data_IF_903038256711
#
_entry.id   IF_903038256711
#
_cell.length_a   1.000
_cell.length_b   1.000
_cell.length_c   1.000
_cell.angle_alpha   90.00
_cell.angle_beta   90.00
_cell.angle_gamma   90.00
#
_symmetry.space_group_name_H-M   'P 1'
#
loop_
_entity.id
_entity.type
_entity.pdbx_description
1 polymer ?
#
# COMPACT_ATOMS: atom_id res chain seq x y z
N UNK A 1 11.96 -16.75 14.59
CA UNK A 1 11.30 -15.93 13.67
C UNK A 1 9.66 -16.29 14.20
N UNK A 2 8.96 -15.93 14.89
CA UNK A 2 7.35 -15.86 15.43
C UNK A 2 6.59 -15.91 13.63
N UNK A 3 6.57 -16.99 13.03
CA UNK A 3 5.52 -16.94 11.77
C UNK A 3 4.08 -16.62 12.61
N UNK A 4 3.53 -15.37 12.45
CA UNK A 4 2.36 -14.72 12.38
C UNK A 4 1.22 -15.95 11.64
N UNK A 5 0.21 -16.51 12.55
CA UNK A 5 -0.48 -17.20 11.48
C UNK A 5 -1.64 -16.68 10.70
N UNK A 6 -1.70 -16.85 9.42
CA UNK A 6 -2.46 -16.53 8.21
C UNK A 6 -3.54 -15.31 9.29
N UNK A 7 -3.32 -14.23 8.99
CA UNK A 7 -4.63 -13.52 9.55
C UNK A 7 -5.45 -13.19 8.67
N UNK A 8 -6.79 -13.69 9.38
CA UNK A 8 -7.52 -13.53 8.37
C UNK A 8 -8.52 -12.58 8.62
N UNK A 9 -8.40 -11.65 7.77
CA UNK A 9 -9.28 -10.29 7.69
C UNK A 9 -10.71 -10.55 7.88
N UNK A 10 -11.27 -9.98 9.06
CA UNK A 10 -12.62 -9.50 9.76
C UNK A 10 -12.94 -8.37 8.97
N UNK A 11 -13.96 -8.23 8.12
CA UNK A 11 -13.97 -7.55 7.44
C UNK A 11 -15.34 -7.14 7.37
N UNK A 12 -16.07 -6.06 7.75
CA UNK A 12 -17.73 -5.65 8.14
C UNK A 12 -18.35 -6.07 7.07
N UNK A 13 -19.60 -6.71 6.85
CA UNK A 13 -20.16 -7.29 5.55
C UNK A 13 -20.51 -5.86 4.54
N UNK A 14 -20.74 -4.54 5.49
CA UNK A 14 -21.61 -3.74 4.55
C UNK A 14 -20.23 -3.01 3.50
N UNK A 15 -18.98 -2.83 4.35
CA UNK A 15 -17.66 -2.97 3.82
C UNK A 15 -17.34 -3.47 2.67
N UNK A 16 -17.08 -4.89 3.47
CA UNK A 16 -17.01 -5.88 2.36
C UNK A 16 -17.81 -5.50 0.93
N UNK A 17 -19.38 -5.33 1.25
CA UNK A 17 -19.95 -5.24 -0.67
C UNK A 17 -19.59 -4.33 -1.20
N UNK A 18 -19.27 -2.97 -0.19
CA UNK A 18 -18.90 -1.90 -0.60
C UNK A 18 -17.61 -2.03 -1.88
N UNK A 19 -16.55 -2.47 -1.16
CA UNK A 19 -14.98 -2.64 -1.90
C UNK A 19 -15.18 -3.50 -2.84
N UNK A 20 -16.39 -4.51 -2.87
CA UNK A 20 -16.46 -5.50 -4.14
C UNK A 20 -17.21 -4.75 -5.02
N UNK A 21 -17.78 -4.32 -5.16
CA UNK A 21 -18.70 -3.63 -5.91
C UNK A 21 -18.15 -1.97 -6.26
N UNK A 22 -17.10 -0.93 -5.80
CA UNK A 22 -16.49 -0.01 -6.33
C UNK A 22 -15.32 -1.06 -7.16
N UNK A 23 -14.68 -2.23 -7.13
CA UNK A 23 -13.71 -3.14 -7.67
C UNK A 23 -14.43 -3.24 -9.25
N UNK A 24 -15.61 -3.81 -8.96
CA UNK A 24 -16.28 -4.27 -10.47
C UNK A 24 -16.56 -3.24 -11.06
N UNK A 25 -16.96 -1.63 -10.81
CA UNK A 25 -17.36 -0.63 -11.42
C UNK A 25 -15.87 -0.72 -12.16
N UNK A 26 -14.78 -0.43 -11.45
CA UNK A 26 -13.56 -0.33 -12.19
C UNK A 26 -13.15 -1.42 -12.89
N UNK A 27 -13.60 -2.48 -13.05
CA UNK A 27 -12.82 -4.27 -13.70
C UNK A 27 -11.46 -4.45 -13.28
N UNK A 28 -11.83 -4.01 -11.73
CA UNK A 28 -10.18 -4.19 -11.63
C UNK A 28 -10.30 -5.68 -11.42
N UNK A 29 -9.46 -6.56 -12.41
CA UNK A 29 -9.10 -8.08 -12.03
C UNK A 29 -8.13 -8.81 -11.68
N UNK A 30 -7.03 -7.72 -11.20
CA UNK A 30 -6.15 -8.02 -9.72
C UNK A 30 -6.86 -8.65 -8.79
N UNK A 31 -6.27 -9.72 -8.16
CA UNK A 31 -6.72 -9.80 -6.83
C UNK A 31 -6.10 -9.27 -5.57
N UNK A 32 -7.12 -9.30 -4.80
CA UNK A 32 -7.50 -8.30 -3.49
C UNK A 32 -6.20 -8.53 -2.40
N UNK A 33 -5.38 -8.30 -2.75
CA UNK A 33 -3.70 -8.70 -1.71
C UNK A 33 -2.82 -7.96 -1.34
N UNK A 34 -2.47 -7.75 -0.04
CA UNK A 34 -1.44 -7.16 0.61
C UNK A 34 -0.18 -8.09 0.98
N UNK A 35 0.92 -7.37 0.89
CA UNK A 35 1.87 -7.96 1.35
C UNK A 35 2.70 -7.90 3.19
N UNK A 36 2.34 -8.90 3.71
CA UNK A 36 2.56 -8.81 5.41
C UNK A 36 3.67 -8.29 5.57
N UNK A 37 4.56 -8.92 5.15
CA UNK A 37 6.01 -8.06 5.44
C UNK A 37 6.22 -6.24 5.20
N UNK A 38 5.21 -5.33 4.24
CA UNK A 38 4.98 -4.13 4.29
C UNK A 38 4.36 -4.10 5.32
N UNK A 39 3.05 -4.61 5.68
CA UNK A 39 2.13 -4.44 7.11
C UNK A 39 3.07 -4.00 8.23
N UNK A 40 3.82 -5.29 8.32
CA UNK A 40 4.21 -5.07 9.54
C UNK A 40 5.58 -4.12 9.75
N UNK A 41 6.21 -3.74 8.78
CA UNK A 41 7.09 -2.86 8.57
C UNK A 41 6.54 -1.33 9.12
N UNK A 42 5.64 -0.92 8.30
CA UNK A 42 4.72 0.36 8.57
C UNK A 42 4.08 0.33 9.71
N UNK A 43 3.75 -0.63 10.48
CA UNK A 43 3.02 -1.02 11.93
C UNK A 43 4.20 -0.51 12.95
N UNK A 44 5.35 -1.10 12.61
CA UNK A 44 6.20 -1.06 13.46
C UNK A 44 6.80 0.54 13.28
N UNK A 45 6.87 1.11 12.20
CA UNK A 45 7.79 2.41 11.93
C UNK A 45 6.62 2.71 12.46
N UNK A 46 5.51 3.22 12.76
CA UNK A 46 4.60 4.27 12.95
C UNK A 46 3.96 3.89 14.64
N UNK A 47 4.39 2.68 15.43
CA UNK A 47 4.12 1.63 16.06
C UNK A 47 2.58 2.01 16.58
N UNK A 48 1.78 1.64 15.57
CA UNK A 48 0.74 1.34 15.12
C UNK A 48 -0.01 0.20 15.02
N UNK A 49 -1.50 -0.27 14.85
CA UNK A 49 -2.01 -1.39 14.31
C UNK A 49 -2.99 -1.26 13.46
N UNK A 50 -2.98 -1.67 12.04
CA UNK A 50 -3.60 -1.60 11.21
C UNK A 50 -4.86 -2.24 11.55
N UNK A 51 -5.85 -1.97 11.18
CA UNK A 51 -7.10 -2.71 11.51
C UNK A 51 -7.99 -3.00 9.89
N UNK A 52 -8.47 -4.27 10.19
CA UNK A 52 -8.77 -4.71 8.98
C UNK A 52 -9.32 -4.27 7.85
N UNK A 53 -10.55 -3.29 8.54
CA UNK A 53 -11.32 -3.17 7.50
C UNK A 53 -10.17 -1.85 6.69
N UNK A 54 -9.52 -1.20 7.31
CA UNK A 54 -8.23 -0.22 6.56
C UNK A 54 -7.62 -1.58 5.51
N UNK A 55 -6.76 -2.33 6.22
CA UNK A 55 -5.80 -3.84 5.24
C UNK A 55 -7.13 -3.59 4.13
N UNK A 56 -8.34 -3.72 4.36
CA UNK A 56 -9.65 -4.33 3.07
C UNK A 56 -9.76 -3.14 2.07
N UNK A 57 -9.48 -2.12 2.72
CA UNK A 57 -9.51 -0.58 2.07
C UNK A 57 -8.07 -0.35 1.05
N UNK A 58 -7.07 -0.98 1.58
CA UNK A 58 -5.82 -0.66 0.70
C UNK A 58 -5.82 -2.46 -0.33
N UNK A 59 -6.19 -3.42 0.15
CA UNK A 59 -6.11 -4.53 -0.56
C UNK A 59 -7.33 -4.11 -1.73
N UNK A 60 -8.56 -3.14 -1.81
CA UNK A 60 -9.05 -3.25 -2.89
C UNK A 60 -8.19 -2.87 -3.93
N UNK A 61 -7.15 -1.80 -3.59
CA UNK A 61 -6.54 -1.70 -4.84
C UNK A 61 -7.23 -0.97 -5.66
N UNK A 62 -8.40 -0.27 -5.63
CA UNK A 62 -9.24 0.71 -6.35
C UNK A 62 -8.23 1.68 -7.16
N UNK A 63 -8.44 1.90 -8.86
CA UNK A 63 -7.35 2.59 -9.64
C UNK A 63 -8.44 4.02 -9.00
N UNK A 64 -9.41 4.03 -8.97
CA UNK A 64 -10.18 5.48 -8.39
C UNK A 64 -9.65 5.79 -7.37
N UNK A 65 -9.30 5.30 -6.15
CA UNK A 65 -8.96 5.80 -4.56
C UNK A 65 -7.45 5.48 -5.02
N UNK A 66 -6.58 5.21 -5.55
CA UNK A 66 -5.58 5.55 -5.50
C UNK A 66 -5.11 6.60 -6.75
N UNK A 67 -5.41 7.29 -7.10
CA UNK A 67 -5.49 8.10 -8.37
C UNK A 67 -6.15 9.24 -7.48
N UNK A 68 -7.56 9.10 -6.86
CA UNK A 68 -8.64 10.73 -6.25
C UNK A 68 -7.91 10.79 -5.17
N UNK A 69 -7.26 9.75 -4.42
CA UNK A 69 -6.55 9.87 -3.20
C UNK A 69 -4.93 9.53 -2.87
N UNK A 70 -4.32 8.52 -3.86
CA UNK A 70 -3.34 8.95 -3.66
C UNK A 70 -3.12 6.97 -2.43
N UNK A 71 -3.97 6.42 -2.58
CA UNK A 71 -4.46 5.47 -1.39
C UNK A 71 -3.72 4.51 -1.91
N UNK A 72 -2.22 4.60 -1.92
CA UNK A 72 -1.28 3.01 -1.88
C UNK A 72 -0.82 3.06 -0.46
N UNK A 73 -0.37 1.35 0.10
CA UNK A 73 0.31 0.84 0.92
C UNK A 73 1.73 1.65 0.70
N UNK A 74 2.47 1.33 -0.28
CA UNK A 74 3.95 1.72 -0.09
C UNK A 74 4.10 3.49 -0.17
N UNK A 75 3.01 4.23 -0.22
CA UNK A 75 2.87 5.43 -0.71
C UNK A 75 2.39 5.98 0.81
N UNK A 76 2.19 5.10 1.98
CA UNK A 76 1.38 5.82 3.21
C UNK A 76 2.38 6.51 3.68
N UNK A 77 3.91 6.02 4.22
CA UNK A 77 5.03 6.67 4.76
C UNK A 77 5.42 7.95 4.17
N UNK A 78 5.17 8.25 2.77
CA UNK A 78 5.31 9.53 2.26
C UNK A 78 4.25 10.24 2.60
N UNK A 79 2.82 9.76 2.78
CA UNK A 79 2.14 10.40 2.92
C UNK A 79 1.38 11.11 4.23
N UNK A 80 2.42 10.16 5.14
CA UNK A 80 2.89 10.65 6.80
C UNK A 80 3.66 11.79 6.89
N UNK A 81 4.37 11.88 6.08
CA UNK A 81 5.74 13.04 6.50
C UNK A 81 5.30 13.57 5.56
N UNK A 82 4.09 14.05 4.89
CA UNK A 82 3.97 15.16 4.16
C UNK A 82 2.79 15.88 4.75
N UNK A 83 2.16 15.15 5.44
CA UNK A 83 0.89 15.32 6.42
C UNK A 83 1.43 15.86 7.39
N UNK A 84 2.12 15.53 7.86
CA UNK A 84 3.17 15.89 9.12
C UNK A 84 3.71 17.43 8.91
N UNK A 85 4.18 17.34 8.13
CA UNK A 85 4.83 19.32 7.60
C UNK A 85 3.45 19.65 7.06
N UNK A 86 2.11 19.63 6.40
CA UNK A 86 1.08 20.53 6.17
C UNK A 86 0.53 20.64 7.14
N UNK A 87 0.73 20.10 8.39
CA UNK A 87 -0.18 20.30 9.83
C UNK A 87 0.44 21.35 10.25
N UNK A 88 2.08 20.77 10.39
CA UNK A 88 2.93 21.92 11.25
C UNK A 88 3.19 23.56 10.38
N UNK A 89 3.31 23.28 9.45
CA UNK A 89 3.20 24.53 8.57
C UNK A 89 2.00 25.80 8.99
N UNK A 90 0.89 25.38 9.27
CA UNK A 90 -0.55 26.00 9.54
C UNK A 90 0.12 26.18 10.87
N UNK A 91 -0.33 24.97 11.71
CA UNK A 91 0.63 25.89 13.35
C UNK A 91 1.54 26.79 13.34
N UNK A 92 3.13 26.35 12.74
CA UNK A 92 3.87 27.98 12.64
C UNK A 92 3.02 29.22 12.15
N UNK A 93 2.41 28.75 11.23
CA UNK A 93 1.43 30.09 10.83
C UNK A 93 0.27 31.15 11.70
N UNK A 94 -0.18 30.09 13.18
CA UNK A 94 -0.80 30.03 13.70
C UNK A 94 -0.47 30.81 15.23
N UNK A 95 0.87 30.25 15.41
CA UNK A 95 2.02 30.89 16.22
C UNK A 95 2.46 32.28 15.76
N UNK A 96 2.73 32.43 14.12
CA UNK A 96 2.93 33.70 13.94
C UNK A 96 1.80 34.86 14.15
N UNK A 97 0.65 34.46 14.30
CA UNK A 97 -0.71 35.18 14.38
C UNK A 97 -1.01 35.26 15.59
N UNK A 98 0.13 34.87 17.01
CA UNK A 98 -0.05 35.26 18.46
C UNK A 98 -1.26 34.61 18.79
N UNK A 99 -1.78 33.26 18.19
CA UNK A 99 -3.01 32.87 19.23
C UNK A 99 -3.26 31.84 19.64
N UNK A 100 -1.75 31.52 20.34
CA UNK A 100 -1.61 30.46 21.24
C UNK A 100 -0.94 31.08 22.67
N UNK A 101 -1.40 30.41 23.86
CA UNK A 101 -0.85 30.51 24.96
C UNK A 101 0.62 30.37 25.05
N UNK A 102 1.70 31.23 25.65
CA UNK A 102 2.93 30.94 25.60
C UNK A 102 3.38 30.42 26.54
N UNK A 103 3.91 29.21 25.91
CA UNK A 103 4.61 27.72 26.74
C UNK A 103 5.83 27.21 25.65
N UNK A 104 6.52 26.79 26.71
CA UNK A 104 7.65 26.38 25.92
C UNK A 104 7.82 25.38 25.23
N UNK A 105 8.54 25.30 23.57
CA UNK A 105 8.34 24.20 22.83
C UNK A 105 8.68 22.76 22.83
N UNK A 106 9.48 22.83 23.88
CA UNK A 106 10.23 21.64 24.48
C UNK A 106 9.76 20.43 25.05
N UNK A 107 8.71 20.85 25.50
CA UNK A 107 7.53 19.74 26.13
C UNK A 107 6.50 19.27 25.37
N UNK A 108 6.44 19.58 24.06
CA UNK A 108 5.54 18.63 22.73
C UNK A 108 6.09 17.79 22.08
N UNK A 109 7.67 17.59 22.00
CA UNK A 109 8.25 16.83 21.32
C UNK A 109 7.11 15.53 21.38
N UNK A 110 7.00 14.94 22.68
CA UNK A 110 6.69 13.35 22.89
C UNK A 110 4.90 13.79 22.62
N UNK A 111 4.39 14.63 22.81
CA UNK A 111 2.92 14.62 22.34
C UNK A 111 2.53 14.49 20.76
N UNK A 112 3.62 14.69 19.74
CA UNK A 112 3.18 14.91 18.15
C UNK A 112 4.58 14.36 18.19
N UNK A 113 5.35 13.86 18.37
CA UNK A 113 5.85 12.56 17.55
C UNK A 113 5.86 11.46 17.10
N UNK A 114 4.26 11.14 17.57
CA UNK A 114 3.34 10.27 17.65
C UNK A 114 2.31 10.41 16.35
N UNK A 115 1.96 11.44 15.82
CA UNK A 115 0.80 11.99 15.14
C UNK A 115 -0.46 11.03 14.81
N UNK A 116 -1.17 11.21 14.10
CA UNK A 116 -2.54 10.48 12.98
C UNK A 116 -1.79 9.89 12.24
N UNK A 117 -1.88 8.61 12.28
CA UNK A 117 -1.29 7.58 10.89
C UNK A 117 -1.65 8.56 9.61
N UNK A 118 -1.68 8.76 7.93
CA UNK A 118 -1.82 9.29 6.90
C UNK A 118 -2.46 8.46 5.90
N UNK A 119 -3.55 7.68 5.60
CA UNK A 119 -3.51 6.77 4.84
C UNK A 119 -3.64 7.32 2.97
N UNK A 120 -4.31 8.31 3.06
CA UNK A 120 -3.96 8.67 1.60
C UNK A 120 -4.06 10.64 1.47
N UNK A 121 -3.71 10.72 0.75
CA UNK A 121 -3.99 12.50 0.20
C UNK A 121 -4.76 12.61 -1.40
N UNK A 122 -5.81 13.65 -1.06
CA UNK A 122 -6.13 14.25 -2.03
C UNK A 122 -5.48 15.17 -2.91
N UNK A 123 -5.97 15.51 -4.41
CA UNK A 123 -5.22 16.80 -5.16
C UNK A 123 -5.86 17.55 -4.52
N UNK A 124 -7.03 18.10 -3.94
CA UNK A 124 -7.34 19.06 -3.52
C UNK A 124 -6.59 19.84 -1.77
N UNK A 125 -6.04 18.61 -1.46
CA UNK A 125 -5.44 18.46 -0.27
C UNK A 125 -6.06 18.39 1.26
N UNK A 126 -6.90 17.29 0.43
CA UNK A 126 -8.02 16.63 2.01
C UNK A 126 -6.86 15.44 1.99
N UNK A 127 -6.43 14.94 3.33
CA UNK A 127 -5.86 13.75 4.04
C UNK A 127 -7.04 12.81 4.52
N UNK A 128 -6.87 11.89 4.19
CA UNK A 128 -7.91 10.63 5.28
C UNK A 128 -6.65 10.63 6.72
N UNK A 129 -6.96 10.47 7.67
CA UNK A 129 -6.11 10.10 8.47
C UNK A 129 -6.43 8.84 9.54
N UNK A 130 -5.62 8.10 9.79
CA UNK A 130 -6.54 6.68 10.62
C UNK A 130 -6.02 7.39 12.16
N UNK A 131 -7.06 7.45 13.24
CA UNK A 131 -6.74 7.69 14.79
C UNK A 131 -5.90 6.12 15.16
N UNK A 132 -4.82 7.00 15.93
CA UNK A 132 -4.04 5.82 16.72
C UNK A 132 -4.93 4.81 17.45
N UNK A 133 -4.87 3.46 17.65
CA UNK A 133 -5.67 3.07 18.71
C UNK A 133 -5.30 3.60 20.42
N UNK A 134 -6.64 3.96 20.39
CA UNK A 134 -6.91 4.19 21.88
C UNK A 134 -8.10 3.31 22.66
N UNK A 135 -9.05 2.89 21.63
CA UNK A 135 -9.94 1.71 22.43
C UNK A 135 -9.93 0.42 20.77
N UNK A 136 -11.15 -0.31 20.89
CA UNK A 136 -10.98 -1.34 19.76
C UNK A 136 -12.06 -1.19 18.87
N UNK A 137 -13.12 0.32 19.30
CA UNK A 137 -13.73 0.42 17.89
C UNK A 137 -13.47 1.29 17.33
N UNK A 138 -12.50 2.48 17.70
CA UNK A 138 -11.26 3.73 16.87
C UNK A 138 -11.35 3.02 15.26
N UNK A 139 -11.63 1.77 14.83
CA UNK A 139 -10.87 1.18 13.78
C UNK A 139 -11.93 1.80 12.53
N UNK A 140 -12.80 1.83 12.55
CA UNK A 140 -14.03 2.62 11.35
C UNK A 140 -14.19 3.89 11.32
N UNK A 141 -13.46 4.38 12.03
CA UNK A 141 -13.49 6.11 11.91
C UNK A 141 -12.46 6.73 11.61
N UNK A 142 -12.06 7.23 10.01
CA UNK A 142 -11.23 8.14 9.97
C UNK A 142 -11.24 9.45 9.67
N UNK A 143 -10.18 10.34 10.23
CA UNK A 143 -10.46 11.85 10.23
C UNK A 143 -9.92 12.39 9.02
N UNK A 144 -11.04 12.89 8.59
CA UNK A 144 -10.80 14.08 7.23
C UNK A 144 -10.43 15.36 7.44
N UNK A 145 -8.99 15.08 7.17
CA UNK A 145 -8.56 16.87 7.57
C UNK A 145 -8.70 17.42 6.14
N UNK A 146 -9.28 18.61 6.13
CA UNK A 146 -9.26 19.70 5.57
C UNK A 146 -9.11 20.94 5.46
N UNK A 147 -8.21 22.05 4.89
CA UNK A 147 -8.20 23.41 5.37
C UNK A 147 -8.02 24.10 6.93
N UNK A 148 -7.50 23.14 7.67
CA UNK A 148 -7.68 23.75 8.86
C UNK A 148 -8.31 22.88 9.78
N UNK A 149 -9.83 22.21 9.20
CA UNK A 149 -10.68 21.52 9.90
C UNK A 149 -10.71 19.79 9.51
N UNK A 150 -10.72 19.46 10.65
CA UNK A 150 -10.95 18.55 11.15
C UNK A 150 -12.29 17.61 11.27
N UNK A 151 -12.25 16.37 10.61
CA UNK A 151 -14.05 15.73 10.99
C UNK A 151 -13.93 14.16 10.79
N UNK A 152 -14.62 13.75 11.59
CA UNK A 152 -14.40 12.35 11.44
C UNK A 152 -15.61 11.55 10.88
N UNK A 153 -15.56 10.69 10.12
CA UNK A 153 -16.08 10.06 9.51
C UNK A 153 -16.01 8.68 9.46
N UNK A 154 -17.04 7.59 9.61
CA UNK A 154 -17.15 6.04 8.64
C UNK A 154 -16.51 6.08 7.51
N UNK A 155 -15.55 4.84 8.22
CA UNK A 155 -14.52 4.40 6.84
C UNK A 155 -15.37 3.88 6.03
N UNK A 156 -16.58 3.05 6.26
CA UNK A 156 -17.79 3.25 5.34
C UNK A 156 -18.87 4.01 4.51
N UNK A 157 -18.47 4.97 4.87
CA UNK A 157 -19.15 6.08 4.05
C UNK A 157 -18.28 6.82 3.79
N UNK A 158 -16.95 7.17 3.81
CA UNK A 158 -16.03 7.51 2.73
C UNK A 158 -16.08 6.32 1.52
N UNK A 159 -15.90 4.78 1.64
CA UNK A 159 -16.41 4.08 0.77
C UNK A 159 -17.60 4.33 -0.51
N UNK A 160 -18.71 4.24 0.65
CA UNK A 160 -19.84 4.44 -0.08
C UNK A 160 -19.83 6.12 -1.29
N UNK A 161 -19.33 7.03 -0.41
CA UNK A 161 -19.03 8.21 -1.23
C UNK A 161 -18.31 8.32 -2.50
N UNK A 162 -17.42 7.64 -2.68
CA UNK A 162 -16.71 7.00 -3.76
C UNK A 162 -17.08 5.81 -4.73
N UNK A 163 -17.99 4.98 -4.30
CA UNK A 163 -19.03 3.97 -4.84
C UNK A 163 -19.59 5.22 -5.59
N UNK A 164 -20.46 6.44 -4.86
CA UNK A 164 -21.84 6.78 -5.54
C UNK A 164 -21.22 7.60 -6.75
N UNK A 165 -19.94 8.31 -6.30
CA UNK A 165 -19.07 9.36 -7.40
C UNK A 165 -18.85 8.55 -8.88
N UNK A 166 -18.33 7.25 -8.45
CA UNK A 166 -17.99 6.10 -9.62
C UNK A 166 -19.19 6.14 -10.37
N UNK A 167 -20.59 5.65 -9.81
CA UNK A 167 -21.89 5.40 -10.27
C UNK A 167 -22.02 7.03 -11.18
N UNK A 168 -22.17 8.00 -10.33
CA UNK A 168 -22.47 9.25 -11.67
C UNK A 168 -21.77 9.35 -12.90
N UNK A 169 -20.21 9.41 -12.73
CA UNK A 169 -19.41 8.97 -13.87
C UNK A 169 -19.55 8.15 -14.75
N UNK A 170 -20.09 6.81 -14.61
CA UNK A 170 -20.12 5.97 -15.18
C UNK A 170 -21.78 6.01 -16.07
N UNK A 171 -22.74 6.33 -15.63
CA UNK A 171 -23.89 6.99 -15.91
C UNK A 171 -23.69 8.46 -16.96
N UNK A 172 -22.92 9.44 -16.56
CA UNK A 172 -22.95 10.29 -17.05
C UNK A 172 -21.55 9.85 -18.54
N UNK A 173 -21.08 9.43 -18.53
CA UNK A 173 -20.08 8.29 -19.54
C UNK A 173 -21.29 8.10 -20.78
N UNK A 174 -22.03 7.06 -20.32
CA UNK A 174 -22.98 6.92 -20.99
C UNK A 174 -24.07 7.71 -21.57
N UNK A 175 -24.66 8.73 -20.71
CA UNK A 175 -25.46 9.48 -21.43
C UNK A 175 -25.09 10.37 -22.29
N UNK A 176 -22.99 10.95 -22.21
CA UNK A 176 -22.54 11.66 -23.68
C UNK A 176 -22.66 10.50 -24.67
N UNK A 177 -21.69 9.32 -24.39
CA UNK A 177 -21.99 8.40 -25.61
C UNK A 177 -23.49 8.08 -26.33
N UNK A 178 -24.21 8.41 -25.77
CA UNK A 178 -26.01 7.75 -26.08
C UNK A 178 -26.24 8.16 -28.12
N UNK A 179 -25.28 7.89 -29.06
CA UNK A 179 -25.20 8.37 -30.27
C UNK A 179 -24.84 7.08 -31.54
N UNK A 180 -23.94 6.23 -31.06
CA UNK A 180 -23.36 5.23 -31.93
C UNK A 180 -22.37 4.03 -31.44
N UNK A 181 -22.92 3.61 -30.21
CA UNK A 181 -22.46 2.32 -29.86
C UNK A 181 -23.81 1.06 -29.18
N UNK A 182 -23.81 -0.04 -30.34
CA UNK A 182 -24.90 -1.12 -30.11
C UNK A 182 -24.32 -1.22 -28.86
N UNK A 183 -25.22 -1.52 -27.45
CA UNK A 183 -25.55 -2.46 -26.53
C UNK A 183 -24.87 -3.34 -27.03
N UNK A 184 -23.81 -3.89 -26.91
CA UNK A 184 -23.30 -5.22 -26.63
C UNK A 184 -24.19 -5.36 -24.85
N UNK A 185 -24.06 -6.83 -24.49
CA UNK A 185 -25.56 -6.56 -23.48
C UNK A 185 -24.62 -6.13 -22.25
N UNK A 186 -25.30 -5.41 -21.41
CA UNK A 186 -25.01 -4.77 -19.91
C UNK A 186 -24.90 -6.37 -19.32
N UNK A 187 -24.40 -7.15 -18.75
CA UNK A 187 -24.38 -8.29 -17.95
C UNK A 187 -22.54 -8.12 -17.59
N UNK A 188 -23.28 -6.98 -16.33
CA UNK A 188 -21.83 -7.46 -15.49
C UNK A 188 -22.78 -8.35 -14.79
N UNK A 189 -21.83 -9.51 -14.70
CA UNK A 189 -22.87 -11.13 -14.32
C UNK A 189 -22.59 -10.62 -12.95
N UNK A 190 -24.07 -10.35 -12.39
CA UNK A 190 -24.51 -10.12 -10.51
C UNK A 190 -24.43 -11.21 -10.25
N UNK A 191 -22.86 -11.98 -10.16
CA UNK A 191 -22.17 -12.87 -9.32
C UNK A 191 -20.97 -12.25 -9.09
N UNK A 192 -21.33 -11.19 -7.62
CA UNK A 192 -20.29 -10.44 -7.20
C UNK A 192 -19.05 -11.65 -6.88
N UNK A 193 -17.98 -11.25 -7.55
CA UNK A 193 -16.68 -12.14 -7.38
C UNK A 193 -16.57 -11.74 -5.66
N UNK A 194 -17.16 -12.40 -4.72
CA UNK A 194 -17.10 -12.28 -3.30
C UNK A 194 -15.59 -11.65 -2.85
N UNK A 195 -15.93 -9.87 -2.60
CA UNK A 195 -14.32 -9.35 -2.54
C UNK A 195 -13.46 -10.27 -1.08
N UNK A 196 -12.66 -10.93 -1.29
CA UNK A 196 -12.05 -11.71 -0.18
C UNK A 196 -10.31 -11.35 -0.07
N UNK A 197 -10.16 -10.03 0.32
CA UNK A 197 -8.70 -9.45 0.88
C UNK A 197 -7.74 -10.65 1.54
N UNK A 198 -6.48 -10.86 0.43
CA UNK A 198 -5.92 -11.75 0.94
C UNK A 198 -4.61 -11.41 1.48
N UNK A 199 -4.28 -11.55 2.58
CA UNK A 199 -2.78 -10.99 3.55
C UNK A 199 -1.75 -12.46 2.92
N UNK A 200 -0.55 -11.98 1.89
CA UNK A 200 0.25 -13.04 1.83
C UNK A 200 1.39 -12.71 2.12
N UNK A 201 2.43 -13.06 2.21
CA UNK A 201 4.16 -12.56 2.01
C UNK A 201 4.59 -12.50 1.07
N UNK A 202 4.37 -11.86 0.09
CA UNK A 202 4.73 -11.45 -0.87
C UNK A 202 6.61 -11.71 -0.54
N UNK A 203 7.21 -13.24 -1.48
CA UNK A 203 8.06 -13.42 -1.89
C UNK A 203 9.19 -12.00 -2.34
N UNK A 204 9.89 -11.36 -1.73
CA UNK A 204 10.70 -10.14 -2.32
C UNK A 204 10.52 -10.48 -4.29
N UNK A 205 10.42 -9.42 -4.83
CA UNK A 205 10.56 -9.13 -6.23
C UNK A 205 11.92 -9.79 -6.99
N UNK A 206 12.95 -9.49 -5.52
CA UNK A 206 14.14 -9.50 -6.12
C UNK A 206 14.43 -11.40 -5.44
N UNK A 207 13.59 -11.49 -4.95
CA UNK A 207 13.87 -13.47 -4.90
C UNK A 207 13.55 -14.03 -5.45
N UNK A 208 12.00 -13.79 -6.27
CA UNK A 208 11.37 -14.17 -7.33
C UNK A 208 11.87 -14.01 -8.52
N UNK A 209 13.17 -13.42 -8.78
CA UNK A 209 13.95 -13.35 -10.08
C UNK A 209 14.79 -13.57 -9.76
N UNK A 210 15.59 -13.99 -8.63
CA UNK A 210 16.77 -14.92 -8.11
C UNK A 210 16.82 -16.27 -7.97
N UNK A 211 15.41 -16.83 -8.59
CA UNK A 211 15.63 -17.93 -8.60
C UNK A 211 15.58 -18.44 -10.53
N UNK A 212 17.16 -18.85 -10.54
CA UNK A 212 17.09 -19.57 -11.55
C UNK A 212 17.83 -19.07 -12.60
N UNK A 213 18.80 -17.86 -12.41
CA UNK A 213 19.95 -17.39 -13.56
C UNK A 213 20.70 -18.45 -13.99
N UNK A 214 20.85 -19.20 -14.39
CA UNK A 214 22.24 -20.30 -15.65
C UNK A 214 23.57 -19.28 -15.83
N UNK A 215 24.23 -20.08 -15.36
CA UNK A 215 25.50 -19.71 -15.53
C UNK A 215 26.24 -20.30 -16.54
N UNK A 216 27.47 -19.83 -17.05
CA UNK A 216 28.60 -20.90 -17.59
C UNK A 216 29.90 -20.56 -17.15
N UNK A 217 30.49 -21.28 -16.63
CA UNK A 217 31.71 -20.91 -16.03
C UNK A 217 33.24 -22.08 -16.75
N UNK A 218 34.15 -21.03 -17.14
CA UNK A 218 35.23 -21.90 -18.39
C UNK A 218 35.51 -23.34 -17.37
N UNK A 219 35.62 -23.70 -16.01
CA UNK A 219 36.56 -24.89 -15.54
C UNK A 219 35.27 -25.48 -15.04
N UNK A 220 34.33 -25.21 -14.56
CA UNK A 220 32.65 -25.86 -13.91
C UNK A 220 32.18 -26.27 -14.59
N UNK A 221 31.71 -25.89 -15.89
CA UNK A 221 30.52 -25.62 -16.69
C UNK A 221 29.57 -24.98 -16.34
N UNK A 222 27.91 -25.23 -16.53
CA UNK A 222 26.95 -24.80 -16.28
C UNK A 222 26.40 -24.96 -14.79
N UNK A 223 25.84 -24.23 -14.55
CA UNK A 223 25.24 -24.34 -13.29
C UNK A 223 24.70 -23.22 -13.09
N UNK A 224 23.25 -23.12 -11.38
CA UNK A 224 22.50 -22.12 -11.27
C UNK A 224 22.88 -20.86 -10.25
N UNK A 225 22.69 -19.55 -10.04
CA UNK A 225 22.82 -18.99 -8.77
C UNK A 225 21.92 -19.02 -7.67
N UNK A 226 22.72 -19.90 -7.04
CA UNK A 226 21.72 -20.07 -5.42
C UNK A 226 21.91 -18.62 -4.45
N UNK A 227 22.81 -17.87 -4.49
CA UNK A 227 23.02 -17.03 -3.51
C UNK A 227 23.72 -15.68 -3.70
N UNK A 228 23.53 -14.63 -4.08
CA UNK A 228 24.70 -13.74 -3.90
C UNK A 228 25.32 -13.42 -2.49
N UNK A 229 26.46 -13.34 -2.22
CA UNK A 229 26.93 -12.88 -0.93
C UNK A 229 27.81 -11.20 -0.72
N UNK A 230 27.19 -10.46 -0.53
CA UNK A 230 27.45 -8.73 -0.23
C UNK A 230 26.41 -7.94 0.38
N UNK A 231 27.26 -7.13 1.36
CA UNK A 231 26.28 -6.19 1.76
C UNK A 231 27.18 -4.69 0.57
N UNK A 232 26.61 -4.12 0.19
CA UNK A 232 26.74 -3.13 -0.90
C UNK A 232 26.82 -3.30 -2.75
N UNK A 233 26.07 -2.69 -3.37
CA UNK A 233 25.60 -2.37 -4.63
C UNK A 233 26.34 -1.27 -5.13
N UNK A 234 27.69 -1.06 -5.97
CA UNK A 234 28.31 -0.19 -6.79
C UNK A 234 29.23 -0.97 -7.69
N UNK A 235 28.53 -1.39 -8.93
CA UNK A 235 29.49 -1.92 -10.16
C UNK A 235 29.99 -3.48 -10.00
N UNK A 236 29.83 -3.61 -10.93
CA UNK A 236 29.20 -5.33 -11.02
C UNK A 236 29.98 -6.27 -11.48
N UNK A 237 31.39 -6.18 -11.39
CA UNK A 237 32.41 -7.14 -11.16
C UNK A 237 33.10 -7.95 -10.23
N UNK A 238 32.67 -7.45 -8.95
CA UNK A 238 33.86 -7.79 -8.32
C UNK A 238 32.41 -8.49 -6.81
N UNK A 239 31.32 -8.81 -7.35
CA UNK A 239 29.93 -9.56 -6.39
C UNK A 239 30.76 -10.69 -6.35
N UNK A 240 30.56 -11.44 -5.33
CA UNK A 240 30.69 -13.15 -4.57
C UNK A 240 29.18 -14.08 -5.05
N UNK A 241 29.30 -14.70 -5.68
CA UNK A 241 28.38 -15.81 -6.68
C UNK A 241 28.42 -16.96 -5.46
N UNK A 242 27.25 -17.65 -5.41
CA UNK A 242 27.16 -18.90 -4.59
C UNK A 242 26.77 -19.68 -5.67
N UNK A 243 27.53 -20.21 -6.76
CA UNK A 243 26.45 -21.09 -7.98
C UNK A 243 26.92 -22.30 -7.05
N UNK A 244 25.66 -23.32 -7.93
CA UNK A 244 25.50 -24.44 -7.86
C UNK A 244 25.75 -25.23 -9.55
N UNK A 245 26.94 -26.23 -9.09
CA UNK A 245 26.96 -26.66 -10.10
C UNK A 245 26.15 -27.88 -10.82
N UNK A 246 26.08 -28.49 -11.92
CA UNK A 246 25.38 -29.46 -12.25
C UNK A 246 26.01 -30.81 -11.54
N UNK A 247 27.76 -30.88 -11.35
CA UNK A 247 28.35 -31.47 -10.53
C UNK A 247 27.94 -31.62 -9.12
N UNK A 248 26.65 -30.93 -8.90
CA UNK A 248 25.91 -30.63 -7.30
C UNK A 248 26.12 -30.00 -6.31
N UNK A 249 28.02 -29.57 -6.33
CA UNK A 249 28.48 -28.54 -5.37
C UNK A 249 28.18 -27.52 -5.58
N UNK A 250 28.09 -26.62 -4.73
CA UNK A 250 27.95 -25.35 -4.90
C UNK A 250 29.68 -24.26 -4.41
N UNK A 251 29.79 -23.64 -5.33
CA UNK A 251 31.23 -22.91 -5.40
C UNK A 251 31.33 -21.58 -5.16
N UNK A 252 31.99 -20.58 -4.63
CA UNK A 252 31.90 -19.29 -4.26
C UNK A 252 32.60 -18.39 -5.23
N UNK A 253 31.84 -17.64 -6.15
CA UNK A 253 32.88 -17.12 -7.72
C UNK A 253 32.46 -15.60 -7.52
N UNK A 254 33.66 -14.78 -8.32
CA UNK A 254 33.55 -13.73 -8.66
C UNK A 254 32.47 -13.46 -9.94
N UNK A 255 31.55 -12.28 -10.00
CA UNK A 255 30.65 -12.68 -10.99
C UNK A 255 31.32 -12.22 -12.63
N UNK A 256 32.70 -11.67 -12.44
CA UNK A 256 33.20 -10.88 -13.78
C UNK A 256 33.73 -12.70 -14.08
N UNK A 257 33.93 -13.58 -13.64
CA UNK A 257 34.15 -15.25 -13.96
C UNK A 257 33.16 -15.92 -14.42
N UNK A 258 31.86 -15.74 -14.83
CA UNK A 258 30.73 -16.42 -15.30
C UNK A 258 29.82 -15.74 -15.59
N UNK A 259 29.50 -16.42 -17.04
CA UNK A 259 29.34 -15.83 -17.45
C UNK A 259 27.56 -15.85 -17.60
N UNK A 260 26.58 -15.32 -17.62
CA UNK A 260 25.25 -15.40 -18.05
C UNK A 260 24.67 -16.22 -19.18
N UNK A 261 23.77 -17.05 -18.79
CA UNK A 261 22.93 -17.72 -19.71
C UNK A 261 21.70 -17.10 -19.85
N UNK A 262 21.07 -15.98 -20.35
CA UNK A 262 19.72 -15.37 -20.52
C UNK A 262 18.91 -16.23 -20.79
#
# INVERSE_FOLDING_TARGET
MVLRQPKTLCVDKTAEALLGELRLLEGAREPAVLDIDQIDGLERIFEISLPDDVLALLAARSTHLLKTWNLALERVADNCEQAWRDLYADDARAYERGQYPTGPIRDREWLYARGPFCLGRRWDGTLLLMPRRTQADDSTVLKVWREGSERERPLVDVVRDEVDQLRLLVESHHAVNGGSHRAGPSVIPLAAQRFVPRLIRKLPADETRRLERRVRHATFGDGTVVAPRGRDATRDEHRKLAVRFDDGETRVLLSRYVQYLD
#
